data_IF_965248532897
#
_entry.id   IF_965248532897
#
_cell.length_a   1.000
_cell.length_b   1.000
_cell.length_c   1.000
_cell.angle_alpha   90.00
_cell.angle_beta   90.00
_cell.angle_gamma   90.00
#
_symmetry.space_group_name_H-M   'P 1'
#
loop_
_entity.id
_entity.type
_entity.pdbx_description
1 polymer ?
#
# COMPACT_ATOMS: atom_id res chain seq x y z
N UNK A 1 43.77 -13.10 96.71
CA UNK A 1 44.17 -13.56 95.93
C UNK A 1 43.33 -13.53 94.69
N UNK A 2 44.56 -12.58 93.89
CA UNK A 2 45.58 -13.25 92.53
C UNK A 2 44.56 -13.76 91.42
N UNK A 3 44.99 -13.58 90.11
CA UNK A 3 46.03 -12.53 89.97
C UNK A 3 45.28 -12.30 88.13
N UNK A 4 45.93 -11.83 87.68
CA UNK A 4 46.25 -12.14 85.93
C UNK A 4 46.43 -11.08 84.89
N UNK A 5 47.27 -9.81 84.45
CA UNK A 5 47.61 -9.90 83.17
C UNK A 5 46.90 -9.45 82.08
N UNK A 6 46.86 -8.81 81.13
CA UNK A 6 48.11 -8.37 80.60
C UNK A 6 47.08 -7.62 79.03
N UNK A 7 47.88 -6.20 78.97
CA UNK A 7 48.20 -5.70 77.66
C UNK A 7 47.69 -6.10 76.54
N UNK A 8 47.39 -5.67 75.65
CA UNK A 8 47.77 -5.19 74.16
C UNK A 8 46.56 -4.67 73.12
N UNK A 9 47.40 -3.94 72.75
CA UNK A 9 46.84 -2.81 71.35
C UNK A 9 45.91 -3.31 70.30
N UNK A 10 44.76 -2.47 69.92
CA UNK A 10 44.48 -3.06 68.92
C UNK A 10 44.43 -2.24 67.95
N UNK A 11 45.27 -2.29 66.56
CA UNK A 11 45.50 -2.17 65.60
C UNK A 11 44.80 -1.48 64.66
N UNK A 12 44.64 -0.49 64.58
CA UNK A 12 44.10 0.14 62.85
C UNK A 12 44.24 -0.55 61.78
N UNK A 13 43.47 -1.46 61.29
CA UNK A 13 43.20 -1.87 60.01
C UNK A 13 42.46 -1.69 58.59
N UNK A 14 42.36 -0.42 58.03
CA UNK A 14 41.33 -0.04 57.55
C UNK A 14 41.36 -0.51 55.78
N UNK A 15 40.57 -1.64 55.95
CA UNK A 15 40.79 -2.28 54.52
C UNK A 15 40.47 -1.62 53.10
N UNK A 16 41.88 -1.44 52.68
CA UNK A 16 41.51 -0.46 51.68
C UNK A 16 41.22 -1.10 50.12
N UNK A 17 39.95 -0.91 49.87
CA UNK A 17 39.27 -1.78 49.06
C UNK A 17 38.92 -1.04 47.77
N UNK A 18 39.84 -1.74 46.96
CA UNK A 18 40.28 -1.16 45.10
C UNK A 18 38.87 -0.53 44.61
N UNK A 19 39.01 0.52 44.68
CA UNK A 19 37.66 1.51 43.80
C UNK A 19 37.88 1.02 42.51
N UNK A 20 36.50 0.44 41.78
CA UNK A 20 36.65 -0.23 40.50
C UNK A 20 36.60 1.34 40.24
N UNK A 21 37.39 1.31 38.52
CA UNK A 21 37.10 2.47 37.86
C UNK A 21 35.75 3.11 36.93
N UNK A 22 34.76 3.41 37.11
CA UNK A 22 34.01 3.78 36.37
C UNK A 22 34.47 4.18 35.52
N UNK A 23 33.93 3.17 34.04
CA UNK A 23 34.35 3.94 32.68
C UNK A 23 33.28 4.41 31.85
N UNK A 24 34.10 5.67 32.19
CA UNK A 24 32.71 7.00 31.68
C UNK A 24 32.65 6.57 30.37
N UNK A 25 31.29 6.83 29.67
CA UNK A 25 31.69 6.70 28.20
C UNK A 25 32.03 8.06 27.73
N UNK A 26 33.04 8.21 26.48
CA UNK A 26 33.31 9.31 26.00
C UNK A 26 32.33 10.15 25.30
N UNK A 27 32.10 11.12 25.20
CA UNK A 27 31.35 12.42 24.62
C UNK A 27 31.15 12.10 23.15
N UNK A 28 32.20 11.35 22.63
CA UNK A 28 32.34 11.04 21.35
C UNK A 28 31.60 9.94 21.01
N UNK A 29 31.69 8.64 21.74
CA UNK A 29 31.24 7.56 21.57
C UNK A 29 29.31 7.45 21.73
N UNK A 30 29.05 8.29 22.67
CA UNK A 30 27.66 8.81 22.33
C UNK A 30 27.13 9.50 21.27
N UNK A 31 27.83 10.42 20.63
CA UNK A 31 27.73 11.16 19.29
C UNK A 31 27.33 9.92 18.40
N UNK A 32 28.09 9.18 18.29
CA UNK A 32 28.10 8.16 17.40
C UNK A 32 27.48 6.92 16.92
N UNK A 33 26.48 6.46 18.58
CA UNK A 33 25.68 5.88 18.74
C UNK A 33 24.09 6.62 18.20
N UNK A 34 24.30 7.81 18.98
CA UNK A 34 22.96 8.53 18.23
C UNK A 34 23.21 8.64 17.07
N UNK A 35 24.12 8.91 16.02
CA UNK A 35 24.10 9.29 14.81
C UNK A 35 23.93 7.50 13.93
N UNK A 36 23.91 6.63 14.58
CA UNK A 36 23.76 5.27 13.64
C UNK A 36 22.44 4.77 14.27
N UNK A 37 22.01 5.01 15.18
CA UNK A 37 20.72 5.18 16.24
C UNK A 37 19.66 6.12 14.88
N UNK A 38 19.93 7.00 14.90
CA UNK A 38 19.16 7.76 13.97
C UNK A 38 18.86 7.09 12.06
N UNK A 39 20.29 6.56 11.60
CA UNK A 39 20.63 6.43 10.21
C UNK A 39 19.89 5.03 10.38
N UNK A 40 19.67 4.00 11.29
CA UNK A 40 19.08 2.59 10.98
C UNK A 40 17.25 3.42 11.21
N UNK A 41 17.07 3.73 12.08
CA UNK A 41 15.20 4.56 12.38
C UNK A 41 15.09 5.20 10.78
N UNK A 42 15.88 6.10 10.40
CA UNK A 42 15.93 6.49 8.73
C UNK A 42 15.74 5.42 7.49
N UNK A 43 16.43 4.63 7.89
CA UNK A 43 16.24 3.29 6.57
C UNK A 43 14.96 2.81 7.21
N UNK A 44 14.69 2.04 8.26
CA UNK A 44 13.53 1.34 8.79
C UNK A 44 12.25 2.07 8.55
N UNK A 45 12.04 3.61 8.15
CA UNK A 45 10.98 4.18 7.76
C UNK A 45 10.89 4.60 6.00
N UNK A 46 11.65 4.56 5.68
CA UNK A 46 12.13 4.15 4.59
C UNK A 46 11.56 2.97 3.50
N UNK A 47 12.13 2.15 4.20
CA UNK A 47 11.60 0.73 3.85
C UNK A 47 9.97 0.31 4.24
N UNK A 48 9.30 0.78 5.10
CA UNK A 48 8.45 0.78 5.88
C UNK A 48 7.66 1.37 4.47
N UNK A 49 7.50 2.36 4.02
CA UNK A 49 7.04 3.43 3.65
C UNK A 49 7.06 2.68 1.78
N UNK A 50 8.08 1.99 1.15
CA UNK A 50 7.92 1.38 0.33
C UNK A 50 7.18 -0.15 0.56
N UNK A 51 7.04 -0.67 1.66
CA UNK A 51 6.57 -1.70 1.40
C UNK A 51 5.06 -1.68 2.01
N UNK A 52 4.39 -0.48 2.47
CA UNK A 52 2.75 -0.24 2.45
C UNK A 52 2.18 0.11 1.08
N UNK A 53 3.20 1.12 0.41
CA UNK A 53 2.34 0.90 -1.36
C UNK A 53 2.25 -0.44 -2.00
N UNK A 54 3.09 -1.53 -1.90
CA UNK A 54 3.36 -2.86 -2.84
C UNK A 54 1.92 -3.51 -2.17
N UNK A 55 1.65 -2.86 -1.04
CA UNK A 55 0.67 -4.04 -0.04
C UNK A 55 -0.99 -3.45 -0.62
N UNK A 56 -0.89 -2.25 -0.55
CA UNK A 56 -2.14 -1.38 -1.01
C UNK A 56 -2.03 -2.06 -2.71
N UNK A 57 -1.21 -1.37 -3.51
CA UNK A 57 -1.25 -1.74 -4.56
C UNK A 57 -1.54 -3.53 -5.08
N UNK A 58 -1.54 -4.27 -4.21
CA UNK A 58 -1.43 -6.08 -4.26
C UNK A 58 -3.02 -5.86 -3.96
N UNK A 59 -3.40 -5.56 -2.77
CA UNK A 59 -4.67 -5.75 -2.09
C UNK A 59 -5.77 -4.96 -2.89
N UNK A 60 -5.63 -4.12 -3.52
CA UNK A 60 -6.06 -3.16 -4.98
C UNK A 60 -6.81 -4.32 -5.84
N UNK A 61 -5.45 -4.81 -6.33
CA UNK A 61 -5.63 -5.75 -7.71
C UNK A 61 -6.08 -7.06 -6.87
N UNK A 62 -6.40 -7.29 -6.27
CA UNK A 62 -6.82 -8.86 -5.82
C UNK A 62 -8.42 -8.47 -5.70
N UNK A 63 -8.82 -7.40 -4.85
CA UNK A 63 -10.34 -6.73 -4.92
C UNK A 63 -10.70 -6.33 -6.57
N UNK A 64 -9.61 -5.94 -7.04
CA UNK A 64 -10.68 -5.53 -8.75
C UNK A 64 -10.71 -6.75 -9.17
N UNK A 65 -9.75 -7.70 -9.45
CA UNK A 65 -9.41 -8.67 -10.23
C UNK A 65 -10.54 -9.64 -9.31
N UNK A 66 -11.03 -9.95 -8.47
CA UNK A 66 -12.43 -10.48 -7.99
C UNK A 66 -13.52 -9.64 -8.39
N UNK A 67 -13.92 -8.02 -8.19
CA UNK A 67 -15.14 -7.31 -8.91
C UNK A 67 -15.24 -8.12 -10.35
N UNK A 68 -13.91 -7.55 -11.18
CA UNK A 68 -14.49 -7.66 -12.73
C UNK A 68 -14.76 -9.45 -12.89
N UNK A 69 -14.41 -10.19 -12.12
CA UNK A 69 -14.69 -11.40 -12.61
C UNK A 69 -16.24 -11.62 -11.92
N UNK A 70 -16.51 -11.41 -11.08
CA UNK A 70 -17.41 -11.56 -10.58
C UNK A 70 -19.09 -10.52 -11.44
N UNK A 71 -18.54 -9.41 -11.77
CA UNK A 71 -19.12 -8.24 -12.75
C UNK A 71 -19.50 -9.29 -14.47
N UNK A 72 -17.90 -9.51 -14.59
CA UNK A 72 -18.69 -10.90 -16.06
C UNK A 72 -19.38 -11.54 -15.76
N UNK A 73 -19.12 -12.49 -14.59
CA UNK A 73 -20.16 -13.67 -14.14
C UNK A 73 -21.35 -13.37 -13.89
N UNK A 74 -21.74 -12.22 -13.58
CA UNK A 74 -23.16 -11.69 -13.32
C UNK A 74 -23.59 -11.22 -14.58
N UNK A 75 -23.40 -10.51 -15.64
CA UNK A 75 -23.72 -10.22 -16.80
C UNK A 75 -23.35 -10.82 -18.13
N UNK A 76 -22.92 -12.40 -17.79
CA UNK A 76 -23.20 -13.21 -18.16
C UNK A 76 -24.35 -14.19 -19.34
N UNK A 77 -25.43 -13.85 -18.67
CA UNK A 77 -26.71 -14.48 -19.31
C UNK A 77 -27.20 -12.91 -19.67
N UNK A 78 -27.05 -11.72 -19.51
CA UNK A 78 -27.49 -10.64 -20.36
C UNK A 78 -27.29 -10.43 -21.86
N UNK A 79 -25.72 -11.01 -21.75
CA UNK A 79 -25.14 -10.37 -23.25
C UNK A 79 -23.84 -9.14 -23.56
N UNK A 80 -24.99 -8.39 -22.35
CA UNK A 80 -23.98 -7.33 -22.61
C UNK A 80 -23.67 -6.30 -21.28
N UNK A 81 -22.67 -5.12 -21.04
CA UNK A 81 -22.84 -4.41 -20.19
C UNK A 81 -23.91 -3.21 -20.13
N UNK A 82 -24.80 -2.79 -21.18
CA UNK A 82 -25.57 -1.58 -21.31
C UNK A 82 -26.93 -1.18 -19.86
N UNK A 83 -26.73 -2.30 -19.31
CA UNK A 83 -27.86 -1.78 -17.74
C UNK A 83 -26.81 -1.16 -17.01
N UNK A 84 -25.22 -0.88 -17.04
CA UNK A 84 -24.48 0.24 -16.09
C UNK A 84 -24.32 1.35 -16.67
N UNK A 85 -24.55 1.97 -18.16
CA UNK A 85 -25.12 2.88 -18.54
C UNK A 85 -23.22 3.96 -18.03
N UNK A 86 -23.63 5.25 -17.35
CA UNK A 86 -22.64 6.17 -17.43
C UNK A 86 -22.50 5.53 -15.50
N UNK A 87 -23.61 5.26 -14.72
CA UNK A 87 -23.07 5.41 -13.39
C UNK A 87 -23.78 3.63 -13.29
N UNK A 88 -22.69 2.81 -12.90
CA UNK A 88 -22.97 1.00 -12.84
C UNK A 88 -22.14 0.61 -11.46
N UNK A 89 -21.95 1.60 -10.57
CA UNK A 89 -21.78 1.73 -9.41
C UNK A 89 -22.98 1.06 -8.23
N UNK A 90 -24.01 2.23 -8.44
CA UNK A 90 -25.05 1.30 -7.41
C UNK A 90 -25.18 0.00 -8.10
N UNK A 91 -25.69 -0.39 -9.77
CA UNK A 91 -25.95 -1.74 -10.14
C UNK A 91 -24.83 -2.78 -9.83
N UNK A 92 -23.23 -2.49 -9.40
CA UNK A 92 -22.89 -3.41 -8.64
C UNK A 92 -22.89 -3.60 -7.22
N UNK A 93 -23.03 -2.45 -6.72
CA UNK A 93 -23.69 -2.73 -4.80
C UNK A 93 -24.68 -3.05 -4.75
N UNK A 94 -25.79 -3.14 -5.53
CA UNK A 94 -27.27 -3.73 -5.46
C UNK A 94 -26.71 -5.19 -5.53
N UNK A 95 -25.85 -6.29 -6.53
CA UNK A 95 -25.61 -7.39 -6.46
C UNK A 95 -24.74 -8.08 -5.65
N UNK A 96 -24.16 -7.05 -4.90
CA UNK A 96 -23.19 -7.67 -3.59
C UNK A 96 -21.97 -7.55 -4.02
N UNK A 97 -21.57 -6.99 -5.17
CA UNK A 97 -20.08 -7.13 -6.26
C UNK A 97 -19.11 -7.11 -5.33
N UNK A 98 -19.00 -5.48 -5.00
CA UNK A 98 -18.13 -5.06 -3.79
C UNK A 98 -17.89 -5.59 -2.44
N UNK A 99 -17.11 -5.66 -2.23
CA UNK A 99 -16.83 -6.17 -0.79
C UNK A 99 -17.13 -5.09 0.23
N UNK A 100 -17.86 -5.01 1.06
CA UNK A 100 -18.83 -4.21 2.11
C UNK A 100 -18.03 -3.22 2.78
N UNK A 101 -16.58 -3.46 2.68
CA UNK A 101 -15.35 -2.63 3.28
C UNK A 101 -15.33 -1.60 2.42
N UNK A 102 -15.23 -1.45 1.21
CA UNK A 102 -15.54 -0.84 0.36
C UNK A 102 -16.71 0.47 -0.29
N UNK A 103 -17.86 -0.13 0.56
CA UNK A 103 -19.11 0.49 0.25
C UNK A 103 -18.83 1.92 1.39
N UNK A 104 -19.37 3.13 0.69
CA UNK A 104 -19.86 3.55 1.57
C UNK A 104 -21.02 4.41 1.15
N UNK A 105 -21.85 3.70 2.65
CA UNK A 105 -23.49 3.49 2.01
C UNK A 105 -23.98 4.86 2.58
N UNK A 106 -23.47 5.75 2.73
CA UNK A 106 -23.77 7.29 2.86
C UNK A 106 -24.05 8.16 1.32
N UNK A 107 -23.37 7.61 0.43
CA UNK A 107 -22.84 8.33 -0.84
C UNK A 107 -23.06 6.97 -2.09
N UNK A 108 -23.74 5.79 -1.56
CA UNK A 108 -23.97 4.61 -2.67
C UNK A 108 -22.79 4.55 -3.54
N UNK A 109 -21.69 5.30 -2.80
CA UNK A 109 -19.89 4.52 -4.07
C UNK A 109 -19.57 3.81 -3.44
N UNK A 110 -18.20 3.59 -4.13
CA UNK A 110 -17.37 2.16 -4.07
C UNK A 110 -16.14 3.50 -3.76
N UNK A 111 -15.69 3.06 -2.89
CA UNK A 111 -14.79 3.61 -2.38
C UNK A 111 -12.98 2.78 -2.85
N UNK A 112 -12.03 3.17 -3.03
CA UNK A 112 -10.86 2.59 -3.14
C UNK A 112 -10.06 2.65 -2.12
N UNK A 113 -9.14 1.96 -2.03
CA UNK A 113 -7.60 1.95 -1.17
C UNK A 113 -7.12 3.09 -0.66
N UNK A 114 -7.60 4.00 -1.82
CA UNK A 114 -7.02 5.73 -1.49
C UNK A 114 -8.12 7.03 -1.04
N UNK A 115 -9.32 6.08 -0.50
CA UNK A 115 -10.24 6.52 -0.27
C UNK A 115 -10.87 7.95 -0.98
N UNK A 116 -10.93 7.31 -2.41
CA UNK A 116 -11.23 8.14 -3.68
C UNK A 116 -12.45 6.78 -4.16
N UNK A 117 -13.60 7.41 -4.89
CA UNK A 117 -14.62 6.93 -5.46
C UNK A 117 -14.05 6.03 -6.81
N UNK A 118 -14.40 5.06 -6.76
CA UNK A 118 -14.52 4.16 -8.35
C UNK A 118 -15.73 4.23 -9.04
N UNK A 119 -15.35 4.59 -10.39
CA UNK A 119 -16.13 4.57 -11.29
C UNK A 119 -16.73 3.42 -12.07
N UNK A 120 -17.63 2.78 -12.09
CA UNK A 120 -18.22 1.71 -13.17
C UNK A 120 -19.14 2.31 -13.55
N UNK A 121 -18.44 1.75 -15.32
CA UNK A 121 -19.27 2.16 -16.86
C UNK A 121 -19.21 1.05 -17.51
N UNK A 122 -20.24 0.91 -18.58
CA UNK A 122 -20.02 0.12 -19.76
C UNK A 122 -19.09 1.04 -20.76
N UNK A 123 -18.33 0.18 -21.25
CA UNK A 123 -17.09 0.62 -21.85
C UNK A 123 -17.33 0.13 -23.45
N UNK A 124 -16.51 0.23 -24.27
CA UNK A 124 -16.40 -0.41 -25.77
C UNK A 124 -15.17 -0.47 -25.69
N UNK A 125 -15.25 -2.36 -26.02
CA UNK A 125 -13.55 -2.48 -26.92
C UNK A 125 -13.69 -3.01 -27.93
N UNK A 126 -15.10 -3.67 -28.67
CA UNK A 126 -15.44 -3.97 -30.17
C UNK A 126 -16.63 -3.22 -30.21
N UNK A 127 -17.57 -3.39 -29.86
CA UNK A 127 -19.11 -3.11 -30.21
C UNK A 127 -19.52 -2.36 -28.82
N UNK A 128 -20.78 -1.20 -28.76
CA UNK A 128 -20.98 -0.30 -27.37
C UNK A 128 -22.00 -1.68 -26.64
N UNK A 129 -21.30 -1.62 -25.42
CA UNK A 129 -21.93 -2.26 -24.14
C UNK A 129 -21.15 -4.10 -24.22
N UNK A 130 -20.07 -4.17 -24.77
CA UNK A 130 -19.25 -5.08 -25.10
C UNK A 130 -18.13 -5.62 -24.12
N UNK A 131 -18.07 -4.13 -23.18
CA UNK A 131 -16.98 -4.11 -22.00
C UNK A 131 -17.70 -3.17 -20.86
N UNK A 132 -16.86 -3.73 -19.70
CA UNK A 132 -17.26 -2.74 -18.61
C UNK A 132 -15.79 -2.14 -18.04
N UNK A 133 -15.60 -0.83 -17.53
CA UNK A 133 -14.85 -0.17 -17.40
C UNK A 133 -15.07 0.02 -15.39
N UNK A 134 -13.63 -0.25 -14.99
CA UNK A 134 -13.43 0.24 -13.93
C UNK A 134 -12.47 1.56 -13.70
N UNK A 135 -12.74 2.67 -13.21
CA UNK A 135 -12.13 3.87 -13.27
C UNK A 135 -11.81 4.43 -11.14
N UNK A 136 -10.31 3.93 -11.64
CA UNK A 136 -9.23 4.46 -10.21
C UNK A 136 -9.51 6.35 -10.17
N UNK A 137 -10.06 6.83 -9.67
CA UNK A 137 -9.69 8.16 -9.45
C UNK A 137 -8.70 8.54 -8.55
N UNK A 138 -8.12 9.59 -8.50
CA UNK A 138 -6.90 10.21 -8.56
C UNK A 138 -6.13 9.19 -7.12
N UNK A 139 -5.36 8.57 -8.03
CA UNK A 139 -4.48 7.10 -7.36
C UNK A 139 -3.24 8.16 -7.00
N UNK A 140 -2.26 8.10 -6.41
CA UNK A 140 -1.01 8.28 -6.10
C UNK A 140 -0.32 7.90 -6.79
N UNK A 141 0.43 9.18 -7.99
CA UNK A 141 1.77 8.57 -8.60
C UNK A 141 2.41 7.59 -8.50
N UNK A 142 2.68 7.63 -6.94
CA UNK A 142 3.93 6.79 -6.60
C UNK A 142 3.53 5.21 -6.47
N UNK A 143 1.75 4.90 -6.55
CA UNK A 143 1.39 3.72 -6.74
C UNK A 143 1.26 3.27 -7.84
N UNK A 144 0.79 4.09 -8.39
CA UNK A 144 0.03 4.14 -10.29
C UNK A 144 0.36 2.63 -10.85
N UNK A 145 2.02 2.83 -11.16
CA UNK A 145 2.68 1.93 -11.57
C UNK A 145 2.98 0.20 -11.05
N UNK A 146 2.80 0.04 -9.64
CA UNK A 146 2.86 -1.01 -9.32
C UNK A 146 1.28 -1.72 -8.74
N UNK A 147 0.26 -0.45 -9.26
CA UNK A 147 -1.00 -1.27 -8.79
C UNK A 147 -1.48 -1.42 -10.63
N UNK A 148 -1.17 -0.84 -11.77
CA UNK A 148 -1.04 -1.39 -13.41
C UNK A 148 -0.88 -2.65 -13.14
N UNK A 149 0.46 -2.61 -12.93
CA UNK A 149 1.42 -3.86 -13.60
C UNK A 149 0.77 -4.94 -12.48
N UNK A 150 0.00 -5.17 -11.01
CA UNK A 150 -0.20 -5.89 -10.34
C UNK A 150 -1.96 -6.55 -11.20
N UNK A 151 -2.49 -5.82 -11.51
CA UNK A 151 -3.80 -5.42 -12.33
C UNK A 151 -4.11 -5.95 -13.82
N UNK A 152 -3.35 -5.55 -14.76
CA UNK A 152 -3.60 -5.37 -15.79
C UNK A 152 -3.52 -6.85 -16.64
N UNK A 153 -2.90 -7.88 -16.07
CA UNK A 153 -3.16 -9.37 -16.38
C UNK A 153 -4.65 -10.17 -16.62
N UNK A 154 -5.45 -9.04 -15.67
CA UNK A 154 -7.20 -9.44 -16.05
C UNK A 154 -7.81 -8.19 -17.05
N UNK A 155 -7.65 -7.42 -17.41
CA UNK A 155 -8.03 -6.45 -18.50
C UNK A 155 -7.21 -6.67 -19.59
N UNK A 156 -8.45 -6.02 -20.60
CA UNK A 156 -7.70 -6.22 -21.84
C UNK A 156 -7.22 -4.70 -22.36
N UNK A 157 -8.17 -3.52 -21.57
CA UNK A 157 -7.59 -2.24 -22.32
C UNK A 157 -6.41 -1.40 -20.74
N UNK A 158 -6.02 -1.18 -20.71
CA UNK A 158 -5.85 0.10 -19.54
C UNK A 158 -5.13 1.19 -19.70
N UNK A 159 -5.86 2.42 -19.49
CA UNK A 159 -5.58 3.52 -19.96
C UNK A 159 -5.31 4.17 -18.43
N UNK A 160 -4.07 5.05 -18.62
CA UNK A 160 -3.97 6.23 -17.12
C UNK A 160 -3.90 7.41 -17.90
N UNK A 161 -4.63 8.04 -17.13
CA UNK A 161 -5.41 9.68 -17.74
C UNK A 161 -5.67 9.44 -19.17
N UNK A 162 -5.15 9.79 -19.81
CA UNK A 162 -5.38 9.80 -21.65
C UNK A 162 -4.34 8.84 -21.93
N UNK A 163 -3.51 8.21 -21.16
CA UNK A 163 -2.41 7.75 -22.11
C UNK A 163 -3.24 5.85 -21.78
N UNK A 164 -3.33 5.41 -23.27
CA UNK A 164 -3.32 3.94 -23.01
C UNK A 164 -1.86 3.38 -23.25
N UNK A 165 -1.85 2.78 -21.79
CA UNK A 165 -0.52 1.87 -21.22
C UNK A 165 -0.72 0.31 -22.16
N UNK A 166 -1.95 -0.01 -21.75
CA UNK A 166 -2.35 -1.04 -22.65
C UNK A 166 -3.47 -1.33 -23.73
N UNK A 167 -3.20 -1.73 -24.65
CA UNK A 167 -4.14 -2.17 -25.68
C UNK A 167 -4.95 -3.17 -26.06
N UNK A 168 -6.03 -3.57 -26.07
CA UNK A 168 -6.91 -4.97 -26.57
C UNK A 168 -5.71 -5.57 -27.25
N UNK A 169 -5.44 -6.87 -26.54
CA UNK A 169 -4.24 -7.90 -27.47
C UNK A 169 -3.17 -7.41 -27.51
N UNK A 170 -2.34 -6.28 -27.10
CA UNK A 170 -1.28 -5.85 -26.42
C UNK A 170 -0.64 -6.34 -25.13
N UNK A 171 0.20 -6.48 -24.82
CA UNK A 171 1.04 -6.25 -23.48
C UNK A 171 1.30 -5.16 -23.06
N UNK A 172 1.39 -4.84 -21.67
CA UNK A 172 1.27 -3.71 -20.75
C UNK A 172 2.91 -2.82 -21.56
N UNK A 173 2.74 -1.24 -22.04
CA UNK A 173 3.63 -0.80 -22.28
C UNK A 173 4.63 0.19 -21.10
N UNK A 174 5.43 -0.84 -20.71
CA UNK A 174 6.53 -0.05 -19.84
C UNK A 174 6.67 1.40 -19.79
N UNK A 175 7.35 1.59 -20.79
CA UNK A 175 7.73 3.06 -21.24
C UNK A 175 6.47 4.35 -21.39
N UNK A 176 5.28 4.06 -21.72
CA UNK A 176 4.11 4.62 -21.71
C UNK A 176 3.52 4.71 -20.45
N UNK A 177 3.63 3.79 -19.28
CA UNK A 177 2.70 3.47 -18.41
C UNK A 177 3.89 4.18 -17.21
N UNK A 178 5.19 4.33 -17.06
CA UNK A 178 6.39 5.76 -16.84
C UNK A 178 5.74 6.78 -17.03
N UNK A 179 5.70 7.25 -18.26
CA UNK A 179 5.48 8.62 -18.41
C UNK A 179 4.29 8.59 -17.55
N UNK A 180 3.16 7.81 -17.91
CA UNK A 180 1.57 8.52 -17.77
C UNK A 180 1.96 8.59 -16.14
N UNK A 181 1.84 7.74 -15.31
CA UNK A 181 1.98 7.58 -13.92
C UNK A 181 2.85 9.18 -13.47
N UNK A 182 3.80 8.90 -14.10
CA UNK A 182 4.45 10.58 -13.49
C UNK A 182 4.35 12.06 -13.99
N UNK A 183 2.58 12.00 -14.72
CA UNK A 183 2.62 12.73 -15.49
C UNK A 183 2.09 14.35 -14.16
N UNK A 184 1.35 14.01 -13.07
CA UNK A 184 0.94 14.70 -12.44
C UNK A 184 0.89 13.57 -10.72
N UNK A 185 0.44 14.59 -9.63
CA UNK A 185 0.90 14.06 -8.42
C UNK A 185 -0.26 12.64 -8.06
N UNK A 186 -1.53 12.98 -8.49
CA UNK A 186 -2.46 11.69 -8.81
C UNK A 186 -2.77 11.35 -9.99
N UNK A 187 -3.30 10.15 -10.34
CA UNK A 187 -3.94 10.04 -11.91
C UNK A 187 -4.95 9.10 -11.84
N UNK A 188 -5.80 9.25 -13.17
CA UNK A 188 -7.23 8.36 -12.94
C UNK A 188 -6.44 6.82 -13.67
N UNK A 189 -6.93 5.97 -13.44
CA UNK A 189 -6.65 4.65 -14.07
C UNK A 189 -7.75 3.90 -14.30
N UNK A 190 -8.05 3.56 -15.71
CA UNK A 190 -9.61 3.05 -16.23
C UNK A 190 -8.78 1.31 -16.66
N UNK A 191 -9.28 0.22 -16.34
CA UNK A 191 -8.99 -0.76 -16.29
C UNK A 191 -10.81 -1.32 -17.77
N UNK A 192 -10.32 -1.58 -18.24
CA UNK A 192 -11.59 -2.28 -19.23
C UNK A 192 -11.49 -3.26 -19.71
N UNK A 193 -12.28 -4.28 -19.18
CA UNK A 193 -12.39 -5.80 -19.35
C UNK A 193 -13.75 -5.97 -20.40
N UNK A 194 -13.82 -6.92 -21.46
CA UNK A 194 -14.44 -7.17 -22.29
C UNK A 194 -15.80 -8.77 -21.38
N UNK A 195 -16.37 -9.36 -22.21
CA UNK A 195 -16.97 -10.43 -21.45
C UNK A 195 -16.14 -11.62 -21.12
#
# INVERSE_FOLDING_TARGET
MESSKTEIANLHTVHGGKRKKAKGFTLIEILIVLAIGAGILFAVFMAVNAVQGKAVAKEASETLNLMVADTRARFRSVGNFSELGNDGSQILIDNNIPPRSMINSSEDAIISAWNTEIDVAEAQLNTPGDAVAFTYNDVNSDDCANFVQSAEGSFSRVTVNNAVVKEQHETLQIGALGSACSADSTVDIEFVQGR
#
